data_IF_473034693933
#
_entry.id   IF_473034693933
#
_cell.length_a   1.000
_cell.length_b   1.000
_cell.length_c   1.000
_cell.angle_alpha   90.00
_cell.angle_beta   90.00
_cell.angle_gamma   90.00
#
_symmetry.space_group_name_H-M   'P 1'
#
loop_
_entity.id
_entity.type
_entity.pdbx_description
1 polymer ?
#
# COMPACT_ATOMS: atom_id res chain seq x y z
N UNK A 1 -13.20 0.52 15.69
CA UNK A 1 -13.29 -0.43 14.54
C UNK A 1 -11.73 0.15 13.78
N UNK A 2 -10.94 -0.99 13.04
CA UNK A 2 -10.20 -0.56 12.01
C UNK A 2 -10.49 -0.34 11.33
N UNK A 3 -10.00 0.78 10.07
CA UNK A 3 -10.72 1.64 9.12
C UNK A 3 -9.72 1.13 8.20
N UNK A 4 -10.14 0.04 6.79
CA UNK A 4 -10.14 -0.35 6.08
C UNK A 4 -10.23 0.61 4.66
N UNK A 5 -10.86 1.59 4.62
CA UNK A 5 -11.41 1.84 3.64
C UNK A 5 -10.51 2.32 2.52
N UNK A 6 -10.65 2.67 1.42
CA UNK A 6 -9.45 3.33 0.19
C UNK A 6 -8.81 4.06 0.91
N UNK A 7 -9.49 5.43 1.45
CA UNK A 7 -8.91 6.70 1.79
C UNK A 7 -7.92 6.36 3.10
N UNK A 8 -8.24 5.45 3.93
CA UNK A 8 -7.22 5.46 4.70
C UNK A 8 -5.87 4.92 4.42
N UNK A 9 -6.57 3.76 2.94
CA UNK A 9 -5.05 3.25 2.71
C UNK A 9 -4.05 4.40 1.57
N UNK A 10 -5.09 5.34 0.97
CA UNK A 10 -4.54 6.36 0.27
C UNK A 10 -3.90 7.29 1.46
N UNK A 11 -4.36 7.27 2.42
CA UNK A 11 -3.80 8.06 3.75
C UNK A 11 -2.31 7.55 3.78
N UNK A 12 -2.21 6.17 4.16
CA UNK A 12 -0.90 5.32 4.65
C UNK A 12 0.17 6.39 2.68
N UNK A 13 -0.17 5.96 2.24
CA UNK A 13 0.71 5.97 1.41
C UNK A 13 1.15 7.04 1.22
N UNK A 14 0.27 8.88 0.90
CA UNK A 14 0.58 9.83 0.92
C UNK A 14 1.60 10.33 2.15
N UNK A 15 1.15 9.67 3.51
CA UNK A 15 2.00 9.73 4.77
C UNK A 15 3.29 9.35 4.46
N UNK A 16 3.44 7.94 4.29
CA UNK A 16 4.76 7.51 3.58
C UNK A 16 5.64 8.04 2.36
N UNK A 17 5.31 8.23 1.38
CA UNK A 17 5.80 8.75 0.45
C UNK A 17 6.05 10.18 0.29
N UNK A 18 5.52 11.15 0.65
CA UNK A 18 5.15 12.40 0.53
C UNK A 18 4.65 12.82 -0.06
N UNK A 19 3.64 12.21 -1.40
CA UNK A 19 3.11 12.07 -2.55
C UNK A 19 1.92 13.39 -2.49
N UNK A 20 1.22 13.44 -2.89
CA UNK A 20 -0.01 14.00 -3.27
C UNK A 20 -0.80 12.98 -3.31
N UNK A 21 -2.38 13.74 -2.55
CA UNK A 21 -3.34 12.35 -2.63
C UNK A 21 -4.04 12.27 -4.52
N UNK A 22 -3.88 13.32 -4.60
CA UNK A 22 -4.27 13.47 -6.36
C UNK A 22 -3.26 12.10 -7.29
N UNK A 23 -2.12 11.52 -6.95
CA UNK A 23 -1.45 11.29 -7.43
C UNK A 23 -1.29 9.35 -6.87
N UNK A 24 -2.16 9.63 -6.25
CA UNK A 24 -2.54 8.14 -5.73
C UNK A 24 -3.39 7.20 -6.31
N UNK A 25 -3.36 6.84 -7.45
CA UNK A 25 -4.33 6.61 -8.57
C UNK A 25 -4.00 5.04 -8.38
N UNK A 26 -5.13 4.46 -9.06
CA UNK A 26 -4.80 2.42 -9.10
C UNK A 26 -3.74 2.50 -10.51
N UNK A 27 -3.87 3.16 -11.16
CA UNK A 27 -2.59 2.98 -12.22
C UNK A 27 -1.14 3.48 -12.16
N UNK A 28 -0.62 3.91 -10.71
CA UNK A 28 0.28 4.95 -10.64
C UNK A 28 1.15 3.79 -9.86
N UNK A 29 2.41 3.41 -10.72
CA UNK A 29 3.74 2.82 -10.17
C UNK A 29 4.46 3.55 -8.88
N UNK A 30 4.40 2.84 -7.62
CA UNK A 30 4.85 2.85 -6.37
C UNK A 30 6.97 3.83 -7.07
N UNK A 31 7.18 3.01 -7.71
CA UNK A 31 8.72 3.35 -8.48
C UNK A 31 8.53 4.68 -9.30
N UNK A 32 7.81 4.35 -10.54
CA UNK A 32 8.35 5.21 -11.44
C UNK A 32 7.08 6.47 -11.53
N UNK A 33 5.31 6.07 -10.67
CA UNK A 33 5.08 7.60 -10.51
C UNK A 33 4.95 8.27 -9.50
N UNK A 34 5.35 7.53 -8.17
CA UNK A 34 5.29 7.86 -7.06
C UNK A 34 7.18 8.25 -6.40
N UNK A 35 8.18 7.98 -7.51
CA UNK A 35 9.28 8.21 -7.15
C UNK A 35 10.03 7.33 -5.43
N UNK A 36 9.35 6.06 -5.55
CA UNK A 36 9.25 5.26 -4.03
C UNK A 36 11.04 4.57 -4.35
N UNK A 37 11.72 4.96 -3.43
CA UNK A 37 12.87 3.77 -3.61
C UNK A 37 12.74 2.49 -2.68
N UNK A 38 13.77 1.59 -2.79
CA UNK A 38 13.78 0.41 -2.00
C UNK A 38 13.19 0.70 -0.82
N UNK A 39 13.83 1.67 0.03
CA UNK A 39 13.73 1.74 1.31
C UNK A 39 12.47 2.59 1.65
N UNK A 40 11.76 3.30 0.54
CA UNK A 40 10.49 3.72 0.78
C UNK A 40 9.67 2.59 0.46
N UNK A 41 10.05 1.87 -0.30
CA UNK A 41 8.72 0.48 -0.08
C UNK A 41 8.82 -0.33 0.72
N UNK A 42 10.07 -0.27 1.60
CA UNK A 42 10.51 -1.08 2.91
C UNK A 42 9.28 -0.45 4.04
N UNK A 43 9.38 0.93 3.70
CA UNK A 43 8.57 1.49 5.26
C UNK A 43 7.18 1.05 4.88
N UNK A 44 7.00 1.46 3.26
CA UNK A 44 5.11 1.18 2.99
C UNK A 44 4.92 -0.20 3.16
N UNK A 45 5.55 -1.09 3.20
CA UNK A 45 4.92 -2.51 3.20
C UNK A 45 5.03 -2.66 4.84
N UNK A 46 5.74 -2.13 5.93
CA UNK A 46 5.63 -2.54 7.29
C UNK A 46 4.54 -1.97 8.05
N UNK A 47 4.36 0.00 7.33
CA UNK A 47 2.97 0.56 7.37
C UNK A 47 1.87 -0.46 7.37
N UNK A 48 1.86 -0.43 6.09
CA UNK A 48 0.75 -1.67 5.46
C UNK A 48 0.57 -3.04 6.80
N UNK A 49 1.52 -3.46 6.95
CA UNK A 49 1.51 -4.66 8.17
C UNK A 49 1.28 -4.18 9.32
N UNK A 50 1.53 -2.83 9.66
CA UNK A 50 0.89 -2.70 11.23
C UNK A 50 -1.08 -1.86 11.12
N UNK A 51 -0.63 -1.00 9.83
CA UNK A 51 -2.53 -0.92 9.46
C UNK A 51 -3.69 -1.79 9.80
N UNK A 52 -3.02 -3.17 8.66
CA UNK A 52 -3.99 -4.13 8.73
C UNK A 52 -4.03 -5.27 9.00
N UNK A 53 -2.82 -5.28 10.16
CA UNK A 53 -2.48 -6.55 11.46
C UNK A 53 -1.95 -7.90 10.29
N UNK A 54 -1.38 -7.62 9.58
CA UNK A 54 -0.85 -8.65 8.71
C UNK A 54 0.57 -8.87 8.40
N UNK A 55 0.98 -9.89 8.06
CA UNK A 55 2.23 -10.21 7.36
C UNK A 55 2.33 -9.91 6.09
N UNK A 56 3.48 -9.53 5.44
CA UNK A 56 3.53 -9.41 3.81
C UNK A 56 5.04 -10.10 4.04
N UNK A 57 4.79 -10.84 2.66
CA UNK A 57 6.19 -11.83 2.42
C UNK A 57 6.80 -11.03 1.53
N UNK A 58 8.46 -11.31 1.67
CA UNK A 58 9.15 -10.22 0.22
C UNK A 58 8.79 -10.79 -1.04
N UNK A 59 8.57 -11.93 -1.13
CA UNK A 59 7.54 -12.53 -2.34
C UNK A 59 6.62 -11.78 -2.84
N UNK A 60 5.47 -11.87 -1.74
CA UNK A 60 4.09 -10.67 -2.58
C UNK A 60 4.63 -9.60 -2.25
N UNK A 61 5.34 -8.76 -1.44
CA UNK A 61 6.11 -7.47 -1.77
C UNK A 61 6.43 -7.24 -3.04
N UNK A 62 7.17 -8.26 -3.72
CA UNK A 62 7.40 -8.31 -5.17
C UNK A 62 6.64 -7.53 -6.13
N UNK A 63 5.12 -8.48 -5.52
CA UNK A 63 4.22 -8.51 -6.97
C UNK A 63 3.52 -7.05 -6.58
N UNK A 64 3.87 -6.30 -5.66
CA UNK A 64 2.86 -5.08 -5.18
C UNK A 64 3.92 -4.18 -6.24
N UNK A 65 3.47 -3.92 -7.01
CA UNK A 65 4.29 -2.64 -8.40
C UNK A 65 3.28 -1.09 -8.41
N UNK A 66 2.05 -1.51 -8.41
CA UNK A 66 0.92 -0.30 -8.54
C UNK A 66 0.26 -0.24 -6.94
N UNK A 67 -0.59 0.96 -6.73
CA UNK A 67 -1.28 1.27 -6.00
C UNK A 67 -2.86 0.37 -6.45
N UNK A 68 -3.15 0.36 -7.24
CA UNK A 68 -4.13 -1.07 -7.22
C UNK A 68 -3.97 -2.35 -6.84
N UNK A 69 -2.63 -2.85 -7.39
CA UNK A 69 -2.21 -4.26 -6.71
C UNK A 69 -2.05 -4.11 -5.79
N UNK A 70 -1.29 -3.18 -4.60
CA UNK A 70 -1.19 -3.24 -3.47
C UNK A 70 -3.11 -3.01 -2.42
N UNK A 71 -3.42 -2.58 -3.08
CA UNK A 71 -5.04 -2.30 -2.79
C UNK A 71 -5.79 -3.70 -2.37
N UNK A 72 -5.96 -4.23 -3.72
CA UNK A 72 -5.99 -5.85 -3.98
C UNK A 72 -5.80 -6.86 -3.31
N UNK A 73 -4.17 -6.45 -2.70
CA UNK A 73 -3.66 -7.87 -2.34
C UNK A 73 -4.31 -7.30 -0.95
N UNK A 74 -4.41 -6.21 -0.34
CA UNK A 74 -4.40 -5.99 1.19
C UNK A 74 -6.22 -6.29 1.13
N UNK A 75 -7.00 -5.86 0.56
CA UNK A 75 -8.12 -6.41 0.79
C UNK A 75 -8.62 -7.69 0.77
N UNK A 76 -7.64 -8.82 -0.24
CA UNK A 76 -8.10 -10.00 0.15
C UNK A 76 -7.27 -10.66 1.18
N UNK A 77 -6.33 -9.95 2.08
CA UNK A 77 -5.92 -10.22 3.94
C UNK A 77 -6.91 -9.85 4.50
N UNK A 78 -7.33 -8.60 4.24
CA UNK A 78 -8.80 -8.24 5.20
C UNK A 78 -9.77 -8.73 5.18
N UNK A 79 -10.51 -8.37 4.06
CA UNK A 79 -11.33 -8.27 3.10
C UNK A 79 -12.25 -9.87 2.89
N UNK A 80 -11.40 -10.97 2.51
CA UNK A 80 -11.64 -12.12 2.10
C UNK A 80 -12.20 -12.66 3.81
N UNK A 81 -11.67 -12.19 4.45
CA UNK A 81 -12.18 -12.71 6.17
C UNK A 81 -14.10 -12.45 6.09
N UNK A 82 -14.69 -11.66 5.37
CA UNK A 82 -15.99 -11.20 5.37
C UNK A 82 -16.85 -11.94 5.01
#
# INVERSE_FOLDING_TARGET
>A
MPDYSYDRFKAIVVDQLGVEPEQVVPEASFVEDLNADSLDLVELIMAFEEEYQTEISDEDAERIGTVGQAWDYLQEKVGAAS
#
